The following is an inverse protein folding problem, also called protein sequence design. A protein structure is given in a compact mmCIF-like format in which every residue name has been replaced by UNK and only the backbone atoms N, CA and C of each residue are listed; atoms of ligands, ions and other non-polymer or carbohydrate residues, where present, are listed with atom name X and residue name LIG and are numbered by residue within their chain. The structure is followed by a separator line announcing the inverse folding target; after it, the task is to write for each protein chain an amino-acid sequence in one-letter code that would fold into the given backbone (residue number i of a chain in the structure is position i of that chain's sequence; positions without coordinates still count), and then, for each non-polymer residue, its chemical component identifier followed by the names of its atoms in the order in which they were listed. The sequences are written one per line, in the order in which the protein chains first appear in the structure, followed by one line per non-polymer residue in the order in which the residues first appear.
data_IF_162506665236
#
_entry.id   IF_162506665236
#
_cell.length_a   1.000
_cell.length_b   1.000
_cell.length_c   1.000
_cell.angle_alpha   90.00
_cell.angle_beta   90.00
_cell.angle_gamma   90.00
#
_symmetry.space_group_name_H-M   'P 1'
#
loop_
_entity.id
_entity.type
_entity.pdbx_description
1 polymer ?
#
# COMPACT_ATOMS: atom_id res chain seq x y z
N UNK A 1 -4.95 -0.10 9.12
CA UNK A 1 -4.25 -0.72 7.81
C UNK A 1 -5.60 0.47 6.94
N UNK A 2 -6.67 0.38 7.31
CA UNK A 2 -7.64 1.21 6.35
C UNK A 2 -7.44 2.28 6.35
N UNK A 3 -7.04 3.49 7.77
CA UNK A 3 -7.47 4.46 7.48
C UNK A 3 -5.98 4.97 7.31
N UNK A 4 -4.68 4.60 6.78
CA UNK A 4 -3.48 4.82 6.35
C UNK A 4 -3.52 4.71 5.23
N UNK A 5 -4.61 3.75 4.23
CA UNK A 5 -4.94 3.75 2.72
C UNK A 5 -5.72 5.22 2.38
N UNK A 6 -6.78 5.15 3.12
CA UNK A 6 -7.47 6.28 3.37
C UNK A 6 -7.25 7.68 2.84
N UNK A 7 -5.99 8.35 4.07
CA UNK A 7 -5.25 8.99 3.94
C UNK A 7 -4.18 8.88 2.66
N UNK A 8 -3.66 8.11 2.36
CA UNK A 8 -2.87 7.94 1.24
C UNK A 8 -3.52 8.35 -0.05
N UNK A 9 -5.05 8.08 -0.48
CA UNK A 9 -5.57 8.60 -1.19
C UNK A 9 -6.19 9.56 -1.21
N UNK A 10 -6.17 9.90 -0.45
CA UNK A 10 -6.24 11.66 -0.32
C UNK A 10 -5.39 12.42 -0.76
N UNK A 11 -3.88 12.34 -0.01
CA UNK A 11 -3.18 13.01 -0.55
C UNK A 11 -2.48 12.75 -1.83
N UNK A 12 -2.89 11.43 -2.14
CA UNK A 12 -2.51 11.28 -4.22
C UNK A 12 -3.40 12.23 -4.48
N UNK A 13 -4.61 12.28 -4.24
CA UNK A 13 -5.44 12.64 -4.68
C UNK A 13 -5.41 14.71 -4.85
N UNK A 14 -4.60 14.98 -3.68
CA UNK A 14 -4.38 15.91 -4.07
C UNK A 14 -3.00 16.68 -4.57
N UNK A 15 -2.53 15.95 -5.14
CA UNK A 15 -1.44 15.79 -6.26
C UNK A 15 0.26 16.18 -5.24
N UNK A 16 0.01 15.18 -4.14
CA UNK A 16 1.35 15.49 -3.01
C UNK A 16 2.10 14.37 -3.99
N UNK A 17 1.49 13.63 -4.63
CA UNK A 17 2.60 12.60 -4.31
C UNK A 17 2.24 11.89 -5.89
N UNK A 18 2.79 11.01 -6.48
CA UNK A 18 2.51 10.07 -8.28
C UNK A 18 2.02 9.04 -7.88
N UNK A 19 2.57 7.81 -6.72
CA UNK A 19 2.58 7.00 -6.39
C UNK A 19 1.99 6.63 -5.00
N UNK A 20 1.37 5.38 -4.80
CA UNK A 20 0.97 5.24 -3.03
C UNK A 20 2.15 3.68 -2.72
N UNK A 21 2.74 3.57 -2.08
CA UNK A 21 3.29 2.44 -1.86
C UNK A 21 2.77 1.53 -0.85
N UNK A 22 2.13 0.29 -0.95
CA UNK A 22 2.22 -0.52 -0.40
C UNK A 22 2.69 -1.50 -0.41
N UNK A 23 3.50 -1.20 1.30
CA UNK A 23 4.25 -2.28 1.82
C UNK A 23 3.88 -3.12 3.05
N UNK A 24 3.68 -4.18 2.98
CA UNK A 24 3.26 -5.67 3.88
C UNK A 24 3.25 -6.93 3.61
N UNK A 25 4.34 -7.64 3.97
CA UNK A 25 4.52 -9.04 3.88
C UNK A 25 3.31 -9.93 4.69
N UNK A 26 3.32 -11.24 4.34
CA UNK A 26 2.29 -12.47 4.92
C UNK A 26 2.99 -12.56 5.87
N UNK A 27 3.44 -12.36 7.18
CA UNK A 27 4.30 -12.50 8.03
C UNK A 27 3.64 -13.72 9.34
N UNK A 28 3.09 -12.91 9.31
CA UNK A 28 1.67 -14.00 10.70
C UNK A 28 0.62 -14.73 9.69
N UNK A 29 0.22 -14.14 8.51
CA UNK A 29 -1.06 -14.37 7.92
C UNK A 29 -0.66 -14.41 6.48
N UNK A 30 -1.85 -15.76 6.36
CA UNK A 30 -1.77 -16.51 4.56
C UNK A 30 -1.93 -15.41 3.67
N UNK A 31 -2.50 -14.09 3.90
CA UNK A 31 -2.52 -12.54 3.40
C UNK A 31 -1.32 -11.75 2.83
N UNK A 32 -0.76 -10.72 2.08
CA UNK A 32 0.10 -10.25 1.56
C UNK A 32 -0.95 -9.09 2.45
N UNK A 33 -0.23 -8.19 3.34
CA UNK A 33 -0.75 -6.73 3.48
C UNK A 33 -0.58 -6.16 1.95
N UNK A 34 0.53 -5.73 1.62
CA UNK A 34 0.21 -4.89 0.53
C UNK A 34 -0.92 -5.36 -0.57
N UNK A 35 -1.30 -6.22 -0.99
CA UNK A 35 -2.28 -6.64 -1.66
C UNK A 35 -3.25 -6.02 -1.13
N UNK A 36 -3.97 -6.55 0.14
CA UNK A 36 -5.01 -5.80 0.57
C UNK A 36 -5.13 -4.29 0.38
N UNK A 37 -4.10 -3.58 0.68
CA UNK A 37 -4.55 -2.01 0.36
C UNK A 37 -4.23 -1.63 -0.27
N UNK A 38 -3.35 -2.08 -1.54
CA UNK A 38 -3.83 -1.91 -3.23
C UNK A 38 -4.98 -2.01 -3.82
N UNK A 39 -5.84 -3.44 -3.56
CA UNK A 39 -7.06 -3.50 -3.91
C UNK A 39 -7.79 -2.53 -3.42
N UNK A 40 -7.65 -1.93 -1.82
CA UNK A 40 -8.51 -1.35 -1.01
C UNK A 40 -8.29 0.16 -1.83
N UNK A 41 -7.04 0.80 -2.33
CA UNK A 41 -6.77 1.55 -2.79
C UNK A 41 -7.18 1.92 -4.11
N UNK A 42 -7.39 0.80 -5.03
CA UNK A 42 -7.75 0.72 -6.34
C UNK A 42 -9.47 0.89 -6.51
N UNK A 43 -10.26 0.33 -5.26
CA UNK A 43 -11.33 0.66 -5.12
C UNK A 43 -12.14 1.88 -4.65
N UNK A 44 -11.25 2.41 -4.13
CA UNK A 44 -11.38 4.35 -3.84
C UNK A 44 -10.93 5.07 -5.03
N UNK A 45 -10.92 4.37 -6.56
CA UNK A 45 -10.71 4.82 -7.43
C UNK A 45 -9.22 5.38 -8.12
N UNK A 46 -7.83 4.63 -6.74
CA UNK A 46 -6.54 4.97 -7.48
C UNK A 46 -5.79 4.06 -9.05
N UNK A 47 -5.79 4.35 -9.79
CA UNK A 47 -5.29 3.59 -11.25
C UNK A 47 -4.21 2.51 -10.31
N UNK A 48 -4.61 0.99 -10.97
CA UNK A 48 -3.45 0.32 -10.90
C UNK A 48 -1.62 0.43 -10.92
N UNK A 49 -1.60 1.37 -12.24
CA UNK A 49 -0.36 1.83 -12.54
C UNK A 49 -0.01 2.72 -11.73
N UNK A 50 -0.40 3.49 -10.66
CA UNK A 50 -0.23 4.13 -9.37
C UNK A 50 0.20 3.52 -8.11
N UNK A 51 -0.17 2.35 -7.70
CA UNK A 51 0.00 1.36 -6.91
C UNK A 51 1.01 0.67 -6.91
N UNK A 52 2.22 0.40 -5.84
CA UNK A 52 2.88 -0.23 -6.04
C UNK A 52 3.36 -1.28 -4.88
N UNK A 53 3.28 -2.44 -4.81
CA UNK A 53 3.13 -3.37 -4.22
C UNK A 53 4.27 -3.92 -3.34
N UNK A 54 4.67 -3.97 -2.57
CA UNK A 54 6.15 -4.03 -1.42
C UNK A 54 5.48 -5.53 -0.84
N UNK A 55 5.87 -6.54 -1.22
CA UNK A 55 5.34 -8.06 -0.08
C UNK A 55 6.61 -8.69 -0.07
N UNK A 56 7.54 -8.12 0.00
CA UNK A 56 8.69 -9.15 0.61
C UNK A 56 8.96 -9.17 1.95
N UNK A 57 8.83 -7.43 2.18
CA UNK A 57 8.86 -7.38 4.07
C UNK A 57 8.32 -8.27 4.94
N UNK A 58 9.07 -8.88 6.14
CA UNK A 58 8.42 -9.70 7.16
C UNK A 58 8.96 -9.04 8.42
N UNK A 59 9.11 -7.68 8.55
CA UNK A 59 9.20 -6.83 9.40
C UNK A 59 9.47 -5.49 9.10
N UNK A 60 9.00 -4.52 10.21
CA UNK A 60 8.85 -3.03 10.53
C UNK A 60 9.98 -2.60 9.35
N UNK A 61 11.61 -3.10 9.52
CA UNK A 61 12.80 -3.12 9.04
C UNK A 61 12.85 -2.97 7.82
N UNK A 62 11.95 -4.30 7.52
CA UNK A 62 12.41 -4.82 6.11
C UNK A 62 11.49 -3.65 5.13
N UNK A 63 9.97 -3.53 5.76
CA UNK A 63 9.48 -2.01 5.07
C UNK A 63 9.78 -0.92 4.60
N UNK A 64 11.11 -0.40 4.99
CA UNK A 64 12.19 0.37 4.85
C UNK A 64 13.01 0.10 4.02
N UNK A 65 13.88 -0.76 3.94
CA UNK A 65 14.62 -1.40 2.60
C UNK A 65 14.35 -1.73 1.39
N UNK A 66 12.88 -2.35 1.58
CA UNK A 66 13.00 -2.91 0.00
C UNK A 66 11.83 -2.02 -0.23
#
# INVERSE_FOLDING_TARGET
MREKVIKAVELFNKVYANNIICSGGGVYNKYIEANIMANFAESLGIPNSCLIKEDKSNNTYQNIQN
#
